data_IF_003355821311
#
_entry.id   IF_003355821311
#
_cell.length_a   1.000
_cell.length_b   1.000
_cell.length_c   1.000
_cell.angle_alpha   90.00
_cell.angle_beta   90.00
_cell.angle_gamma   90.00
#
_symmetry.space_group_name_H-M   'P 1'
#
loop_
_entity.id
_entity.type
_entity.pdbx_description
1 polymer ?
#
# COMPACT_ATOMS: atom_id res chain seq x y z
N UNK A 1 -4.42 12.86 -4.49
CA UNK A 1 -3.00 12.07 -4.97
C UNK A 1 -2.26 10.89 -3.51
N UNK A 2 -2.84 10.55 -2.77
CA UNK A 2 -2.54 9.23 -1.41
C UNK A 2 -2.23 8.22 -1.88
N UNK A 3 -3.31 7.70 -2.39
CA UNK A 3 -3.34 6.14 -3.10
C UNK A 3 -2.40 5.71 -3.75
N UNK A 4 -1.79 6.32 -5.03
CA UNK A 4 -0.78 6.35 -5.94
C UNK A 4 0.67 6.39 -5.19
N UNK A 5 0.78 7.22 -4.12
CA UNK A 5 1.86 7.30 -3.63
C UNK A 5 1.50 6.55 -2.35
N UNK A 6 1.12 5.74 -1.99
CA UNK A 6 1.35 4.84 -0.69
C UNK A 6 1.84 3.35 -1.69
N UNK A 7 0.72 2.90 -2.96
CA UNK A 7 1.47 2.14 -3.86
C UNK A 7 2.70 2.10 -4.53
N UNK A 8 3.21 3.09 -4.60
CA UNK A 8 4.36 3.37 -5.07
C UNK A 8 5.65 3.01 -3.72
N UNK A 9 5.28 3.10 -2.66
CA UNK A 9 6.13 3.21 -1.32
C UNK A 9 5.93 1.41 -1.41
N UNK A 10 4.86 0.69 -1.10
CA UNK A 10 5.32 -0.74 -1.31
C UNK A 10 5.61 -1.26 -2.24
N UNK A 11 5.81 -0.47 -3.66
CA UNK A 11 6.70 -1.46 -5.31
C UNK A 11 8.25 -1.05 -4.85
N UNK A 12 8.51 0.57 -4.14
CA UNK A 12 9.63 0.62 -3.42
C UNK A 12 10.45 -0.62 -2.43
N UNK A 13 9.37 -0.56 -1.70
CA UNK A 13 9.47 -1.88 -0.63
C UNK A 13 10.00 -2.95 -1.28
N UNK A 14 9.56 -3.53 -2.28
CA UNK A 14 9.34 -4.80 -2.98
C UNK A 14 10.76 -5.23 -3.35
N UNK A 15 11.84 -4.06 -3.84
CA UNK A 15 13.13 -3.71 -4.53
C UNK A 15 13.63 -4.82 -3.43
N UNK A 16 13.51 -4.68 -1.92
CA UNK A 16 14.45 -4.35 -0.61
C UNK A 16 13.89 -5.82 0.47
N UNK A 17 12.67 -6.14 0.41
CA UNK A 17 12.28 -6.70 1.12
C UNK A 17 10.29 -6.79 0.42
N UNK A 18 10.57 -8.31 -0.10
CA UNK A 18 9.37 -8.55 -0.65
C UNK A 18 8.13 -8.87 0.18
N UNK A 19 8.70 -9.88 1.14
CA UNK A 19 7.66 -10.33 2.32
C UNK A 19 6.86 -9.38 3.28
N UNK A 20 7.53 -8.42 3.36
CA UNK A 20 7.13 -6.85 4.12
C UNK A 20 6.16 -5.81 3.17
N UNK A 21 6.63 -5.99 1.80
CA UNK A 21 5.89 -5.29 1.21
C UNK A 21 4.65 -6.09 0.94
N UNK A 22 4.57 -7.60 0.03
CA UNK A 22 3.37 -8.70 0.42
C UNK A 22 2.25 -7.88 1.64
N UNK A 23 2.75 -7.78 3.27
CA UNK A 23 2.24 -7.77 4.05
C UNK A 23 1.84 -6.24 4.27
N UNK A 24 2.47 -5.69 3.80
CA UNK A 24 1.97 -4.01 3.29
C UNK A 24 0.21 -3.88 2.36
N UNK A 25 0.86 -4.32 1.05
CA UNK A 25 -0.02 -4.75 0.21
C UNK A 25 -1.57 -5.14 0.41
N UNK A 26 -1.52 -6.26 1.22
CA UNK A 26 -2.54 -6.79 1.92
C UNK A 26 -3.40 -5.95 2.92
N UNK A 27 -2.60 -5.37 3.81
CA UNK A 27 -3.50 -4.45 4.46
C UNK A 27 -3.98 -3.36 4.09
N UNK A 28 -2.96 -2.72 2.75
CA UNK A 28 -3.72 -1.82 1.76
C UNK A 28 -5.41 -2.42 1.00
N UNK A 29 -5.25 -3.43 0.61
CA UNK A 29 -6.57 -4.04 0.10
C UNK A 29 -7.43 -4.25 0.92
N UNK A 30 -7.25 -4.49 2.09
CA UNK A 30 -8.08 -5.22 3.50
C UNK A 30 -8.64 -3.57 3.97
N UNK A 31 -7.76 -2.22 3.44
CA UNK A 31 -8.44 -0.96 3.68
C UNK A 31 -9.18 -0.55 2.82
N UNK A 32 -9.14 -1.05 1.55
CA UNK A 32 -9.79 -0.64 0.61
C UNK A 32 -11.23 -1.22 0.45
N UNK A 33 -11.16 -2.60 0.51
CA UNK A 33 -12.05 -3.14 1.03
C UNK A 33 -13.54 -3.27 1.50
N UNK A 34 -12.42 -2.55 2.51
CA UNK A 34 -13.25 -1.71 4.13
C UNK A 34 -13.95 -0.35 3.61
N UNK A 35 -13.52 0.21 2.30
CA UNK A 35 -13.86 1.29 1.60
C UNK A 35 -12.99 2.17 2.62
N UNK A 36 -11.93 2.32 3.33
CA UNK A 36 -10.89 3.25 4.14
C UNK A 36 -10.20 3.23 3.10
N UNK A 37 -10.07 4.86 2.49
CA UNK A 37 -9.06 4.89 1.30
C UNK A 37 -8.43 5.88 2.26
N UNK A 38 -6.80 6.22 1.56
CA UNK A 38 -6.06 6.65 1.86
C UNK A 38 -6.50 7.89 2.28
N UNK A 39 -6.68 9.08 2.52
CA UNK A 39 -7.03 10.26 2.31
C UNK A 39 -5.66 10.91 2.44
N UNK A 40 -5.64 11.71 1.70
CA UNK A 40 -4.73 13.32 1.21
C UNK A 40 -4.12 13.41 0.30
N UNK A 41 -3.02 14.12 -0.25
CA UNK A 41 -2.13 14.22 -1.10
C UNK A 41 -1.12 14.22 -0.34
#
# INVERSE_FOLDING_TARGET
>A
MALSRKLLVITAAAKHDLPEAARRLDRLMKDLDEGRFPEGD
#
